data_IF_399500697247
#
_entry.id   IF_399500697247
#
_cell.length_a   1.000
_cell.length_b   1.000
_cell.length_c   1.000
_cell.angle_alpha   90.00
_cell.angle_beta   90.00
_cell.angle_gamma   90.00
#
_symmetry.space_group_name_H-M   'P 1'
#
loop_
_entity.id
_entity.type
_entity.pdbx_description
1 polymer ?
#
# COMPACT_ATOMS: atom_id res chain seq x y z
N UNK A 1 -17.09 -2.80 4.60
CA UNK A 1 -16.63 -1.92 3.32
C UNK A 1 -15.60 -2.32 2.31
N UNK A 2 -13.97 -2.28 3.07
CA UNK A 2 -12.91 -2.95 2.23
C UNK A 2 -13.04 -4.38 2.05
N UNK A 3 -13.63 -5.22 2.87
CA UNK A 3 -13.84 -6.72 1.97
C UNK A 3 -15.02 -6.53 1.32
N UNK A 4 -16.15 -5.81 0.85
CA UNK A 4 -17.33 -5.79 -0.06
C UNK A 4 -16.27 -5.25 -1.15
N UNK A 5 -15.57 -4.37 -1.13
CA UNK A 5 -14.79 -3.54 -2.80
C UNK A 5 -13.55 -4.42 -3.19
N UNK A 6 -13.00 -5.21 -2.08
CA UNK A 6 -12.16 -6.15 -2.57
C UNK A 6 -12.48 -7.13 -2.98
N UNK A 7 -13.71 -7.65 -2.46
CA UNK A 7 -14.03 -9.46 -2.65
C UNK A 7 -14.34 -9.78 -3.97
N UNK A 8 -14.49 -10.85 -4.35
CA UNK A 8 -14.18 -11.48 -5.92
C UNK A 8 -15.84 -10.68 -6.16
N UNK A 9 -16.81 -11.19 -5.46
CA UNK A 9 -17.86 -10.83 -5.91
C UNK A 9 -18.75 -9.42 -6.22
N UNK A 10 -17.47 -8.80 -5.89
CA UNK A 10 -17.94 -7.10 -6.57
C UNK A 10 -16.95 -6.55 -7.10
N UNK A 11 -15.95 -7.30 -7.43
CA UNK A 11 -14.97 -7.23 -8.77
C UNK A 11 -15.05 -6.33 -9.81
N UNK A 12 -16.29 -6.09 -10.45
CA UNK A 12 -16.65 -5.83 -11.67
C UNK A 12 -17.37 -4.25 -11.52
N UNK A 13 -17.40 -4.20 -9.62
CA UNK A 13 -18.97 -3.01 -9.51
C UNK A 13 -17.41 -1.90 -9.50
N UNK A 14 -16.03 -2.08 -8.88
CA UNK A 14 -14.82 -0.62 -9.26
C UNK A 14 -13.94 -1.07 -10.36
N UNK A 15 -13.51 -0.16 -11.15
CA UNK A 15 -12.73 0.38 -11.91
C UNK A 15 -11.45 1.24 -11.35
N UNK A 16 -9.98 1.10 -12.00
CA UNK A 16 -9.32 1.75 -11.36
C UNK A 16 -9.57 3.48 -12.31
N UNK A 17 -8.86 4.37 -10.95
CA UNK A 17 -9.91 6.11 -11.48
C UNK A 17 -8.85 5.92 -12.88
N UNK A 18 -9.65 7.18 -13.79
CA UNK A 18 -9.38 7.61 -15.03
C UNK A 18 -7.94 8.33 -14.77
N UNK A 19 -7.44 8.98 -14.25
CA UNK A 19 -6.23 9.49 -13.23
C UNK A 19 -5.34 8.64 -13.37
N UNK A 20 -5.39 7.75 -13.09
CA UNK A 20 -4.35 6.29 -12.63
C UNK A 20 -4.04 5.38 -14.16
N UNK A 21 -5.25 5.29 -14.94
CA UNK A 21 -4.83 4.87 -16.16
C UNK A 21 -3.84 6.26 -17.22
N UNK A 22 -4.65 7.25 -16.87
CA UNK A 22 -3.75 8.28 -17.80
C UNK A 22 -2.08 8.73 -17.09
N UNK A 23 -1.68 8.87 -16.11
CA UNK A 23 -0.68 8.78 -15.34
C UNK A 23 0.12 7.20 -16.18
N UNK A 24 0.00 6.19 -16.30
CA UNK A 24 0.30 5.22 -16.07
C UNK A 24 0.60 4.38 -17.05
N UNK A 25 -0.32 4.83 -18.36
CA UNK A 25 -0.32 4.33 -19.94
C UNK A 25 1.00 4.42 -20.62
N UNK A 26 1.19 5.69 -20.66
CA UNK A 26 2.60 6.12 -21.65
C UNK A 26 3.73 5.25 -21.30
N UNK A 27 4.06 4.62 -20.14
CA UNK A 27 4.86 3.86 -19.14
C UNK A 27 4.53 2.48 -19.39
N UNK A 28 3.64 1.78 -19.23
CA UNK A 28 3.22 0.71 -19.25
C UNK A 28 2.84 0.06 -20.11
N UNK A 29 2.10 0.80 -21.41
CA UNK A 29 1.65 0.62 -22.47
C UNK A 29 0.27 0.01 -22.22
N UNK A 30 -1.06 0.48 -22.95
CA UNK A 30 -2.42 0.28 -22.78
C UNK A 30 -2.82 -1.50 -22.69
N UNK A 31 -2.44 -2.47 -23.01
CA UNK A 31 -2.66 -3.48 -22.36
C UNK A 31 -1.73 -4.15 -21.57
N UNK A 32 -1.78 -4.03 -20.07
CA UNK A 32 -0.98 -4.25 -19.29
C UNK A 32 -2.09 -5.16 -18.31
N UNK A 33 -1.20 -5.50 -17.21
CA UNK A 33 -1.75 -6.09 -16.40
C UNK A 33 -2.42 -5.21 -14.79
N UNK A 34 -1.67 -4.03 -15.11
CA UNK A 34 -1.76 -2.90 -13.50
C UNK A 34 -2.80 -2.30 -14.47
N UNK A 35 -3.03 -2.10 -15.49
CA UNK A 35 -3.77 -0.90 -16.16
C UNK A 35 -5.37 -1.64 -16.67
N UNK A 36 -5.06 -2.68 -17.34
CA UNK A 36 -6.76 -3.65 -17.73
C UNK A 36 -7.40 -3.60 -16.56
N UNK A 37 -9.12 -4.11 -17.30
CA UNK A 37 -9.97 -3.93 -16.26
C UNK A 37 -10.38 -5.54 -17.02
N UNK A 38 -11.67 -6.21 -16.39
CA UNK A 38 -12.57 -7.25 -16.44
C UNK A 38 -11.99 -8.33 -17.33
N UNK A 39 -12.25 -9.09 -18.38
CA UNK A 39 -12.22 -9.70 -19.01
C UNK A 39 -10.33 -9.70 -19.59
N UNK A 40 -10.33 -8.32 -19.70
CA UNK A 40 -8.83 -8.51 -20.04
C UNK A 40 -7.62 -8.54 -19.20
N UNK A 41 -7.99 -8.01 -17.73
CA UNK A 41 -6.95 -8.19 -16.80
C UNK A 41 -7.04 -9.78 -16.41
N UNK A 42 -8.32 -10.21 -16.32
CA UNK A 42 -8.31 -11.85 -16.14
C UNK A 42 -7.32 -12.48 -17.13
N UNK A 43 -7.40 -12.30 -18.36
CA UNK A 43 -6.53 -12.82 -19.52
C UNK A 43 -5.18 -12.91 -18.93
N UNK A 44 -4.50 -11.20 -19.09
CA UNK A 44 -3.36 -11.09 -18.54
C UNK A 44 -2.69 -11.69 -17.38
N UNK A 45 -3.58 -12.02 -16.29
CA UNK A 45 -3.31 -12.49 -14.97
C UNK A 45 -3.06 -13.97 -15.66
N UNK A 46 -3.70 -14.61 -15.96
CA UNK A 46 -4.05 -16.00 -16.31
C UNK A 46 -2.96 -16.47 -17.04
N UNK A 47 -2.08 -15.24 -18.13
CA UNK A 47 -0.58 -15.61 -18.44
C UNK A 47 0.44 -15.54 -17.61
N UNK A 48 0.27 -14.17 -16.78
CA UNK A 48 1.53 -14.14 -16.42
C UNK A 48 1.32 -15.12 -14.77
N UNK A 49 0.46 -15.28 -14.10
CA UNK A 49 0.43 -16.07 -12.96
C UNK A 49 1.58 -17.29 -13.05
N UNK A 50 1.39 -18.01 -14.11
CA UNK A 50 2.18 -19.09 -13.70
C UNK A 50 3.71 -19.26 -13.33
N UNK A 51 4.28 -18.04 -13.74
CA UNK A 51 5.17 -17.91 -13.53
C UNK A 51 5.83 -17.62 -12.58
N UNK A 52 4.95 -17.32 -11.52
CA UNK A 52 5.46 -17.12 -10.03
C UNK A 52 5.00 -18.32 -9.53
N UNK A 53 4.54 -19.15 -9.94
CA UNK A 53 4.34 -20.83 -9.16
C UNK A 53 6.03 -21.41 -8.51
N UNK A 54 5.43 -22.12 -7.66
CA UNK A 54 6.70 -22.78 -6.71
C UNK A 54 8.17 -22.69 -7.54
N UNK A 55 7.57 -23.99 -8.51
CA UNK A 55 8.78 -24.49 -9.42
C UNK A 55 9.90 -23.59 -10.15
N UNK A 56 8.84 -22.36 -10.46
CA UNK A 56 9.51 -21.46 -11.55
C UNK A 56 10.39 -20.33 -10.26
N UNK A 57 9.75 -20.08 -9.14
CA UNK A 57 10.68 -19.56 -8.00
C UNK A 57 12.02 -19.96 -8.04
N UNK A 58 11.70 -21.51 -7.71
CA UNK A 58 13.39 -22.10 -7.40
C UNK A 58 14.03 -21.71 -7.66
N UNK A 59 14.26 -21.82 -9.53
CA UNK A 59 15.33 -21.28 -9.96
C UNK A 59 15.21 -19.82 -9.74
N UNK A 60 14.60 -18.99 -9.74
CA UNK A 60 14.86 -17.35 -9.29
C UNK A 60 15.45 -17.24 -7.84
N UNK A 61 15.03 -18.07 -6.99
CA UNK A 61 16.22 -18.34 -5.86
C UNK A 61 17.24 -18.02 -5.87
N UNK A 62 18.03 -18.83 -6.95
CA UNK A 62 19.90 -18.80 -6.89
C UNK A 62 20.29 -17.90 -7.70
N UNK A 63 19.15 -17.16 -8.71
CA UNK A 63 19.50 -15.79 -9.33
C UNK A 63 19.55 -14.69 -7.98
N UNK A 64 18.81 -14.94 -7.30
CA UNK A 64 18.16 -13.71 -6.25
C UNK A 64 19.60 -13.45 -5.06
N UNK A 65 20.05 -15.31 -4.63
CA UNK A 65 21.12 -14.96 -3.73
C UNK A 65 22.45 -15.38 -4.57
N UNK A 66 22.88 -15.57 -5.57
CA UNK A 66 23.90 -14.83 -6.66
C UNK A 66 24.05 -13.37 -6.50
N UNK A 67 22.91 -12.66 -7.24
CA UNK A 67 22.58 -11.18 -7.04
C UNK A 67 22.96 -10.74 -5.63
N UNK A 68 22.18 -11.04 -4.59
CA UNK A 68 22.58 -10.19 -3.70
C UNK A 68 23.95 -10.74 -2.77
N UNK A 69 24.48 -11.77 -3.24
CA UNK A 69 25.72 -11.81 -2.54
C UNK A 69 26.61 -10.87 -3.78
N UNK A 70 26.74 -10.90 -4.71
CA UNK A 70 27.54 -9.68 -5.48
C UNK A 70 27.68 -8.37 -5.15
N UNK A 71 25.69 -7.76 -4.87
CA UNK A 71 25.46 -6.61 -4.57
C UNK A 71 26.11 -6.26 -3.15
N UNK A 72 26.69 -7.25 -2.40
CA UNK A 72 27.05 -6.96 -0.90
C UNK A 72 28.30 -7.05 -0.98
N UNK A 73 28.89 -7.94 -1.51
CA UNK A 73 30.58 -8.02 -1.92
C UNK A 73 30.67 -6.52 -2.56
N UNK A 74 30.21 -5.92 -3.46
CA UNK A 74 30.61 -4.68 -3.65
C UNK A 74 30.52 -3.44 -3.20
N UNK A 75 29.28 -3.40 -2.25
CA UNK A 75 28.87 -3.04 -0.94
C UNK A 75 29.94 -2.52 0.20
N UNK A 76 30.19 -3.80 0.56
CA UNK A 76 31.31 -4.10 1.34
C UNK A 76 32.90 -3.66 0.72
N UNK A 77 33.51 -3.75 -0.08
CA UNK A 77 34.38 -3.37 -1.40
C UNK A 77 34.40 -1.71 -1.67
N UNK A 78 33.32 -1.21 -1.73
CA UNK A 78 33.51 0.11 -2.48
C UNK A 78 33.75 1.20 -1.04
N UNK A 79 33.60 0.32 -0.23
CA UNK A 79 33.43 1.44 1.36
C UNK A 79 34.66 1.71 1.97
N UNK A 80 35.61 2.84 1.78
CA UNK A 80 36.27 2.48 3.13
C UNK A 80 35.40 3.04 4.65
N UNK A 81 35.97 1.72 5.68
CA UNK A 81 35.39 1.95 7.07
C UNK A 81 34.59 3.50 7.66
N UNK A 82 34.95 4.72 7.31
CA UNK A 82 34.09 5.79 7.36
C UNK A 82 33.66 6.85 6.67
N UNK A 83 32.88 6.24 5.61
CA UNK A 83 32.16 6.92 5.00
C UNK A 83 30.92 6.18 4.84
N UNK A 84 29.55 7.37 5.13
CA UNK A 84 27.69 6.74 4.87
C UNK A 84 27.50 6.73 3.70
N UNK A 85 26.89 6.02 3.56
CA UNK A 85 26.06 5.58 1.99
C UNK A 85 24.47 5.31 2.25
N UNK A 86 23.54 6.01 1.38
CA UNK A 86 22.53 5.75 1.18
C UNK A 86 21.75 4.55 0.64
N UNK A 87 21.49 3.71 1.42
CA UNK A 87 20.65 2.57 1.53
C UNK A 87 19.56 1.95 0.94
N UNK A 88 18.81 3.31 0.55
CA UNK A 88 17.65 3.99 -0.60
C UNK A 88 17.86 3.58 -1.29
N UNK A 89 19.36 4.02 -1.97
CA UNK A 89 19.47 4.29 -3.53
C UNK A 89 20.18 2.48 -3.79
N UNK A 90 21.36 1.85 -3.16
CA UNK A 90 21.52 0.85 -2.74
C UNK A 90 20.75 -0.29 -3.02
N UNK A 91 19.34 -0.40 -2.33
CA UNK A 91 18.81 -1.30 -2.16
C UNK A 91 17.59 -1.05 -3.28
N UNK A 92 17.69 0.12 -4.19
CA UNK A 92 16.84 0.01 -5.68
C UNK A 92 17.59 0.11 -6.66
N UNK A 93 19.07 -0.42 -6.55
CA UNK A 93 20.06 -0.65 -7.41
C UNK A 93 19.85 -2.32 -7.38
N UNK A 94 20.00 -2.79 -6.35
CA UNK A 94 19.81 -4.24 -5.88
C UNK A 94 18.76 -5.20 -6.40
N UNK A 95 17.69 -4.39 -5.87
CA UNK A 95 16.20 -5.33 -6.11
C UNK A 95 16.24 -4.84 -7.59
N UNK A 96 16.57 -3.65 -8.49
CA UNK A 96 16.31 -4.02 -9.72
C UNK A 96 16.94 -5.01 -10.69
N UNK A 97 18.58 -5.31 -10.26
CA UNK A 97 19.05 -6.18 -10.79
C UNK A 97 19.17 -7.54 -10.63
N UNK A 98 18.49 -8.16 -9.45
CA UNK A 98 17.32 -8.82 -9.10
C UNK A 98 16.32 -9.62 -10.08
N UNK A 99 15.18 -8.21 -9.79
CA UNK A 99 14.31 -8.23 -10.78
C UNK A 99 14.59 -8.37 -12.17
N UNK A 100 15.33 -7.59 -12.71
CA UNK A 100 15.97 -7.72 -14.13
C UNK A 100 16.53 -9.04 -14.74
N UNK A 101 17.68 -9.62 -13.96
CA UNK A 101 18.01 -11.08 -14.00
C UNK A 101 17.13 -11.95 -13.63
N UNK A 102 15.91 -12.14 -12.89
CA UNK A 102 15.26 -12.96 -12.40
C UNK A 102 14.10 -12.97 -13.15
N UNK A 103 13.51 -12.04 -14.01
CA UNK A 103 12.75 -11.58 -15.05
C UNK A 103 13.19 -12.96 -16.65
N UNK A 104 14.10 -12.13 -16.94
CA UNK A 104 14.60 -12.70 -18.03
C UNK A 104 14.89 -14.07 -18.43
N UNK A 105 15.21 -14.92 -17.16
CA UNK A 105 14.96 -16.24 -16.92
C UNK A 105 13.51 -16.77 -17.53
N UNK A 106 12.83 -16.28 -16.90
CA UNK A 106 11.02 -16.23 -17.25
C UNK A 106 10.91 -15.76 -18.52
N UNK A 107 11.20 -14.91 -19.24
CA UNK A 107 11.17 -14.08 -20.20
C UNK A 107 12.25 -14.04 -21.20
N UNK A 108 12.41 -15.43 -22.38
CA UNK A 108 13.40 -14.85 -23.60
C UNK A 108 13.02 -13.70 -24.01
N UNK A 109 13.52 -12.68 -24.00
CA UNK A 109 13.18 -11.19 -24.70
C UNK A 109 13.60 -10.30 -24.36
N UNK A 110 14.59 -9.58 -24.67
CA UNK A 110 15.40 -8.62 -25.29
C UNK A 110 14.68 -7.40 -25.25
N UNK A 111 15.61 -5.98 -25.15
CA UNK A 111 15.91 -4.53 -25.61
C UNK A 111 14.50 -3.67 -24.88
N UNK A 112 13.12 -4.25 -24.68
CA UNK A 112 12.67 -3.30 -24.36
C UNK A 112 12.60 -3.15 -22.73
N UNK A 113 12.48 -3.93 -21.43
CA UNK A 113 13.23 -3.42 -20.18
C UNK A 113 13.89 -2.40 -20.09
N UNK A 114 15.18 -2.32 -20.93
CA UNK A 114 16.24 -1.40 -20.76
C UNK A 114 15.81 0.41 -21.03
N UNK A 115 14.39 0.40 -21.69
CA UNK A 115 14.03 1.57 -21.89
C UNK A 115 12.68 1.77 -20.56
N UNK A 116 12.63 1.14 -19.84
CA UNK A 116 11.73 1.34 -18.44
C UNK A 116 12.92 1.68 -17.79
N UNK A 117 13.83 0.92 -17.13
CA UNK A 117 14.67 1.28 -16.29
C UNK A 117 15.42 2.93 -16.78
N UNK A 118 15.14 3.38 -17.48
CA UNK A 118 15.74 4.88 -17.99
C UNK A 118 14.48 5.71 -17.20
N UNK A 119 13.27 5.29 -17.30
CA UNK A 119 11.87 6.00 -17.05
C UNK A 119 11.66 5.76 -15.39
N UNK A 120 12.25 5.33 -14.90
CA UNK A 120 11.91 4.73 -13.59
C UNK A 120 12.38 6.38 -12.63
N UNK A 121 13.40 6.39 -13.13
CA UNK A 121 13.22 8.08 -11.99
C UNK A 121 12.69 9.22 -12.31
N UNK A 122 11.80 8.73 -13.33
CA UNK A 122 10.72 10.16 -14.08
C UNK A 122 9.37 10.13 -12.94
N UNK A 123 9.30 8.58 -12.74
CA UNK A 123 8.34 8.13 -11.56
C UNK A 123 7.78 9.11 -10.36
N UNK A 124 9.32 9.05 -9.72
CA UNK A 124 9.65 9.78 -8.47
C UNK A 124 9.42 11.58 -8.41
N UNK A 125 8.60 12.38 -9.59
CA UNK A 125 8.39 13.48 -9.86
C UNK A 125 7.13 13.87 -9.93
N UNK A 126 6.19 13.12 -9.82
CA UNK A 126 5.03 13.65 -10.34
C UNK A 126 4.22 14.13 -8.60
N UNK A 127 3.64 15.08 -8.83
CA UNK A 127 3.09 15.94 -7.82
C UNK A 127 1.81 15.62 -7.59
N UNK A 128 1.74 14.46 -6.67
CA UNK A 128 0.28 13.87 -6.29
C UNK A 128 -0.10 14.84 -5.17
N UNK A 129 -0.87 16.11 -4.93
CA UNK A 129 -1.66 16.76 -3.86
C UNK A 129 -0.57 16.78 -3.05
N UNK A 130 0.12 18.00 -3.18
CA UNK A 130 0.47 19.12 -1.42
C UNK A 130 -0.12 20.07 -1.69
N UNK A 131 -0.62 19.60 -0.73
CA UNK A 131 -0.52 20.96 0.78
C UNK A 131 -1.50 22.80 0.40
N UNK A 132 -2.52 22.81 1.31
CA UNK A 132 -2.70 24.07 1.56
C UNK A 132 -3.57 24.23 2.58
N UNK A 133 -4.04 23.40 3.75
CA UNK A 133 -4.46 23.15 5.16
C UNK A 133 -3.88 22.64 6.24
N UNK A 134 -3.16 21.86 6.31
CA UNK A 134 -2.49 21.85 7.67
C UNK A 134 -1.08 22.04 8.23
N UNK A 135 -0.64 22.85 7.43
CA UNK A 135 0.81 24.14 7.76
C UNK A 135 0.11 25.14 8.67
N UNK A 136 -0.86 25.70 8.67
CA UNK A 136 -1.59 26.91 9.27
C UNK A 136 -2.50 27.13 10.58
N UNK A 137 -2.35 25.66 11.09
CA UNK A 137 -3.36 25.41 11.89
C UNK A 137 -2.18 25.05 13.29
N UNK A 138 -0.83 24.92 13.22
CA UNK A 138 0.30 24.51 14.20
C UNK A 138 0.49 25.41 15.05
N UNK A 139 -0.07 27.01 14.26
CA UNK A 139 0.68 28.12 14.89
C UNK A 139 -0.01 28.62 15.98
N UNK A 140 -0.80 28.10 17.13
CA UNK A 140 -1.22 28.60 18.50
C UNK A 140 -0.58 27.96 19.80
N UNK A 141 -0.04 28.08 20.40
CA UNK A 141 -0.14 27.43 21.76
C UNK A 141 -0.35 28.24 22.92
N UNK A 142 -1.60 27.76 23.50
CA UNK A 142 -1.84 28.04 24.51
C UNK A 142 -3.31 27.46 24.90
N UNK A 143 -3.37 26.11 25.14
CA UNK A 143 -4.75 25.51 26.11
C UNK A 143 -4.34 24.02 26.08
N UNK A 144 -5.00 23.13 27.53
CA UNK A 144 -4.93 21.48 27.42
C UNK A 144 -4.49 20.48 26.37
N UNK A 145 -3.62 19.98 27.01
CA UNK A 145 -3.86 18.67 26.01
C UNK A 145 -5.46 17.92 25.49
N UNK A 146 -6.26 17.91 26.56
CA UNK A 146 -7.86 17.32 26.68
C UNK A 146 -8.42 18.20 25.53
N UNK A 147 -8.45 19.48 25.50
CA UNK A 147 -9.25 20.46 24.80
C UNK A 147 -8.25 20.23 23.23
N UNK A 148 -7.35 20.20 23.05
CA UNK A 148 -6.95 20.23 21.70
C UNK A 148 -7.30 18.53 20.52
N UNK A 149 -7.38 17.71 21.92
CA UNK A 149 -7.84 16.47 20.87
C UNK A 149 -9.55 16.30 20.87
N UNK A 150 -10.24 17.39 21.48
CA UNK A 150 -11.97 17.58 21.36
C UNK A 150 -11.53 18.44 20.10
N UNK A 151 -11.19 19.21 20.26
CA UNK A 151 -10.89 20.30 18.76
C UNK A 151 -10.65 19.62 17.63
N UNK A 152 -9.71 18.55 17.39
CA UNK A 152 -9.10 18.06 16.30
C UNK A 152 -10.13 16.63 15.91
N UNK A 153 -11.42 16.38 16.84
CA UNK A 153 -12.44 15.53 16.73
C UNK A 153 -13.08 16.02 16.15
N UNK A 154 -13.47 17.46 16.44
CA UNK A 154 -14.85 18.31 16.21
C UNK A 154 -14.26 18.93 14.31
N UNK A 155 -13.63 19.44 14.13
CA UNK A 155 -13.12 19.66 13.02
C UNK A 155 -12.64 18.47 11.95
N UNK A 156 -12.02 17.80 12.62
CA UNK A 156 -12.10 16.93 11.06
C UNK A 156 -13.07 15.81 11.16
N UNK A 157 -14.05 15.76 12.24
CA UNK A 157 -15.68 15.34 11.83
C UNK A 157 -16.47 15.94 11.25
N UNK A 158 -16.75 17.12 12.08
CA UNK A 158 -17.83 18.43 11.77
C UNK A 158 -17.64 18.68 10.18
N UNK A 159 -16.59 18.51 9.64
CA UNK A 159 -16.28 19.23 8.01
C UNK A 159 -16.89 18.57 7.03
N UNK A 160 -15.69 17.07 7.45
CA UNK A 160 -15.90 15.98 6.42
C UNK A 160 -17.49 15.04 6.19
N UNK A 161 -18.12 15.14 7.61
CA UNK A 161 -19.54 14.94 7.81
C UNK A 161 -20.44 15.49 7.05
N UNK A 162 -20.33 17.04 7.34
CA UNK A 162 -21.24 18.42 6.71
C UNK A 162 -21.03 18.26 5.47
N UNK A 163 -19.91 18.19 4.63
CA UNK A 163 -19.26 18.03 3.17
C UNK A 163 -20.09 17.10 2.48
N UNK A 164 -19.88 15.62 3.16
CA UNK A 164 -20.36 14.52 2.56
C UNK A 164 -22.01 14.84 2.65
N UNK A 165 -22.54 14.83 3.51
CA UNK A 165 -24.21 15.43 3.73
C UNK A 165 -24.75 16.24 2.62
N UNK A 166 -23.54 17.54 2.36
CA UNK A 166 -23.95 18.28 1.13
C UNK A 166 -24.03 17.47 -0.04
N UNK A 167 -23.31 16.70 0.17
CA UNK A 167 -23.20 16.28 -1.40
C UNK A 167 -23.96 14.96 -1.76
N UNK A 168 -24.15 13.91 -0.88
CA UNK A 168 -24.92 13.23 -0.84
C UNK A 168 -26.74 13.69 -1.08
N UNK A 169 -26.77 14.99 -0.33
CA UNK A 169 -28.33 15.30 -0.39
C UNK A 169 -28.45 15.93 -2.09
N UNK A 170 -27.78 16.63 -2.46
CA UNK A 170 -27.51 17.24 -3.70
C UNK A 170 -27.42 15.56 -4.89
N UNK A 171 -26.80 14.35 -4.74
CA UNK A 171 -26.99 13.12 -5.69
C UNK A 171 -28.23 12.81 -5.32
N UNK A 172 -29.20 12.54 -4.33
CA UNK A 172 -30.49 12.41 -3.67
C UNK A 172 -31.28 13.39 -4.54
N UNK A 173 -31.24 14.13 -4.57
CA UNK A 173 -32.18 15.72 -5.16
C UNK A 173 -32.27 15.40 -6.60
N UNK A 174 -31.33 15.03 -7.21
CA UNK A 174 -30.63 14.96 -8.63
C UNK A 174 -31.24 13.58 -9.04
N UNK A 175 -31.93 12.64 -8.58
CA UNK A 175 -31.41 11.08 -8.42
C UNK A 175 -32.89 10.21 -8.13
N UNK A 176 -34.10 10.90 -8.50
CA UNK A 176 -35.36 9.98 -8.07
C UNK A 176 -35.31 8.65 -7.99
N UNK A 177 -35.07 7.95 -8.77
CA UNK A 177 -34.89 6.09 -8.67
C UNK A 177 -34.20 5.84 -7.21
N UNK A 178 -32.97 6.66 -7.08
CA UNK A 178 -31.89 6.40 -6.02
C UNK A 178 -32.63 6.27 -4.57
N UNK A 179 -33.10 7.89 -4.64
CA UNK A 179 -33.37 8.44 -3.63
C UNK A 179 -35.12 7.03 -3.13
N UNK A 180 -35.95 7.01 -3.88
CA UNK A 180 -36.84 5.83 -3.45
C UNK A 180 -36.16 4.46 -3.15
N UNK A 181 -35.32 4.24 -3.62
CA UNK A 181 -34.83 2.75 -3.30
C UNK A 181 -34.37 3.12 -1.65
N UNK A 182 -33.51 4.20 -1.34
CA UNK A 182 -33.10 4.80 -0.34
C UNK A 182 -34.00 4.73 0.80
N UNK A 183 -35.65 4.99 0.84
CA UNK A 183 -36.42 5.36 1.00
C UNK A 183 -37.11 3.97 1.82
N UNK A 184 -37.53 3.21 0.92
CA UNK A 184 -37.54 2.26 0.87
C UNK A 184 -37.22 0.88 1.67
N UNK A 185 -35.28 0.88 1.80
CA UNK A 185 -34.66 0.55 2.70
C UNK A 185 -35.13 1.03 4.34
N UNK A 186 -34.71 2.47 4.13
CA UNK A 186 -34.83 3.26 5.67
C UNK A 186 -36.43 2.57 6.08
N UNK A 187 -37.44 2.31 5.75
CA UNK A 187 -39.11 2.34 5.88
C UNK A 187 -39.05 1.21 6.08
N UNK A 188 -38.39 0.51 5.56
CA UNK A 188 -38.58 -1.34 5.41
C UNK A 188 -37.51 -1.65 6.90
N UNK A 189 -36.86 -1.21 7.32
CA UNK A 189 -35.79 -1.35 8.58
C UNK A 189 -36.30 -0.81 9.84
N UNK A 190 -37.00 0.58 9.62
CA UNK A 190 -37.51 1.04 10.44
C UNK A 190 -38.43 2.14 10.05
N UNK A 191 -39.54 2.24 10.94
CA UNK A 191 -40.96 2.49 10.61
C UNK A 191 -41.02 4.11 10.55
N UNK A 192 -41.63 5.04 10.51
CA UNK A 192 -41.71 6.28 10.87
C UNK A 192 -42.05 6.78 12.58
N UNK A 193 -41.33 7.55 13.35
CA UNK A 193 -41.13 7.40 14.46
C UNK A 193 -40.67 7.08 15.28
N UNK A 194 -39.39 5.39 14.95
CA UNK A 194 -39.04 4.88 15.54
C UNK A 194 -37.47 4.97 15.91
N UNK A 195 -37.49 4.94 16.99
CA UNK A 195 -35.96 5.65 17.52
C UNK A 195 -34.88 5.02 16.84
N UNK A 196 -33.89 5.54 16.44
CA UNK A 196 -32.82 4.70 15.77
C UNK A 196 -32.00 4.04 16.35
N UNK A 197 -31.34 2.47 16.73
CA UNK A 197 -30.81 2.07 17.11
C UNK A 197 -29.64 1.90 16.65
N UNK A 198 -28.50 1.57 17.66
CA UNK A 198 -27.00 0.71 16.59
C UNK A 198 -27.73 -0.23 15.42
N UNK A 199 -28.69 -1.32 16.16
CA UNK A 199 -28.29 -2.30 15.34
C UNK A 199 -29.62 -2.41 14.01
N UNK A 200 -29.98 -0.89 14.05
CA UNK A 200 -31.21 -0.32 12.51
C UNK A 200 -29.82 -0.02 11.74
N UNK A 201 -28.69 0.91 12.31
CA UNK A 201 -27.85 0.86 11.27
C UNK A 201 -26.78 0.09 10.94
N UNK A 202 -27.15 -0.86 11.45
CA UNK A 202 -25.91 -1.99 10.88
C UNK A 202 -26.88 -2.91 9.80
N UNK A 203 -27.96 -2.98 9.83
CA UNK A 203 -28.88 -3.46 8.60
C UNK A 203 -29.00 -2.55 7.19
N UNK A 204 -28.48 -0.78 7.58
CA UNK A 204 -28.36 -0.31 6.37
C UNK A 204 -27.48 -0.31 5.33
N UNK A 205 -27.66 -0.22 4.26
CA UNK A 205 -27.00 -0.49 2.65
C UNK A 205 -26.00 0.79 2.58
N UNK A 206 -25.05 1.15 2.58
CA UNK A 206 -24.31 2.21 2.05
C UNK A 206 -24.48 2.62 0.48
N UNK A 207 -25.00 3.08 0.42
CA UNK A 207 -25.06 3.53 -1.75
C UNK A 207 -24.06 4.64 -1.57
N UNK A 208 -22.79 3.98 -2.57
CA UNK A 208 -21.53 4.86 -3.05
C UNK A 208 -21.64 5.25 -4.32
N UNK A 209 -22.25 6.43 -4.77
CA UNK A 209 -22.45 7.27 -6.14
C UNK A 209 -21.99 6.57 -7.14
N UNK A 210 -22.60 5.79 -7.99
CA UNK A 210 -21.19 5.72 -9.74
C UNK A 210 -20.33 6.84 -9.72
N UNK A 211 -19.58 6.55 -10.25
CA UNK A 211 -17.94 7.45 -10.45
C UNK A 211 -17.39 7.86 -8.84
N UNK A 212 -17.68 7.57 -7.86
CA UNK A 212 -17.38 8.01 -6.44
C UNK A 212 -15.63 7.73 -6.44
N UNK A 213 -14.65 8.01 -6.58
CA UNK A 213 -13.43 7.50 -6.25
C UNK A 213 -13.43 6.96 -4.40
N UNK A 214 -12.82 5.89 -4.12
CA UNK A 214 -12.40 5.37 -2.97
C UNK A 214 -10.92 5.10 -2.92
N UNK A 215 -10.90 5.67 -2.13
CA UNK A 215 -9.41 5.50 -1.37
C UNK A 215 -9.10 4.36 -0.11
N UNK A 216 -8.30 3.59 -0.65
CA UNK A 216 -8.20 2.62 0.33
C UNK A 216 -6.94 2.73 1.40
N UNK A 217 -7.06 3.65 2.00
CA UNK A 217 -5.79 4.14 2.77
C UNK A 217 -5.03 2.91 3.80
N UNK A 218 -4.01 2.37 3.18
CA UNK A 218 -3.07 1.11 3.92
C UNK A 218 -2.35 1.50 4.96
N UNK A 219 -1.99 2.47 4.97
CA UNK A 219 -1.36 3.19 5.62
C UNK A 219 -1.18 3.97 7.17
N UNK A 220 -2.87 4.47 7.13
CA UNK A 220 -3.69 4.57 8.15
C UNK A 220 -4.23 2.82 8.94
N UNK A 221 -4.64 2.19 7.50
CA UNK A 221 -5.22 0.71 8.01
C UNK A 221 -4.10 0.16 8.98
N UNK A 222 -3.00 -0.33 8.78
CA UNK A 222 -2.29 -0.93 9.57
C UNK A 222 -1.72 -0.14 10.41
N UNK A 223 -2.03 1.28 11.22
CA UNK A 223 -1.72 2.01 11.95
C UNK A 223 -2.81 1.98 13.08
N UNK A 224 -4.27 2.01 12.76
CA UNK A 224 -5.05 1.93 13.81
C UNK A 224 -5.67 1.47 14.96
N UNK A 225 -5.17 1.83 16.27
CA UNK A 225 -5.18 1.28 17.27
C UNK A 225 -6.25 0.29 17.90
N UNK A 226 -7.46 0.38 17.10
CA UNK A 226 -8.71 -0.74 16.82
C UNK A 226 -8.09 -2.02 16.61
N UNK A 227 -7.19 -2.48 15.32
CA UNK A 227 -6.90 -3.18 14.62
C UNK A 227 -5.67 -3.72 15.71
N UNK A 228 -4.98 -2.85 15.89
CA UNK A 228 -3.25 -2.92 16.38
C UNK A 228 -2.93 -2.51 17.32
N UNK A 229 -2.62 -3.23 18.71
CA UNK A 229 -2.08 -2.93 19.76
C UNK A 229 -0.25 -2.46 19.25
N UNK A 230 -0.25 -1.08 20.23
CA UNK A 230 0.96 -0.21 20.04
C UNK A 230 0.94 0.25 18.80
N UNK A 231 0.39 0.90 18.24
CA UNK A 231 0.32 0.59 16.54
C UNK A 231 0.85 1.22 15.65
N UNK A 232 2.02 2.10 16.52
CA UNK A 232 3.19 3.29 16.43
C UNK A 232 4.52 2.51 16.30
N UNK A 233 4.54 1.40 17.32
CA UNK A 233 5.92 0.46 17.32
C UNK A 233 6.17 -0.27 16.88
N UNK A 234 7.59 -0.42 16.45
CA UNK A 234 7.76 -1.35 16.10
C UNK A 234 7.62 -2.90 16.63
N UNK A 235 6.98 -3.91 16.86
CA UNK A 235 6.77 -4.29 17.97
C UNK A 235 6.49 -5.85 16.87
N UNK A 236 7.76 -6.17 16.68
CA UNK A 236 8.32 -7.81 16.12
C UNK A 236 7.32 -8.98 16.35
N UNK A 237 6.88 -9.02 17.90
CA UNK A 237 6.38 -10.37 18.58
C UNK A 237 5.16 -10.83 17.99
N UNK A 238 3.91 -9.56 17.60
CA UNK A 238 2.90 -9.75 17.32
C UNK A 238 2.47 -10.73 16.63
N UNK A 239 4.16 -10.93 15.26
CA UNK A 239 4.10 -12.06 14.41
C UNK A 239 4.63 -13.62 15.10
N UNK A 240 5.35 -13.43 15.84
CA UNK A 240 5.59 -15.00 16.61
C UNK A 240 4.55 -15.48 16.93
N UNK A 241 5.08 -17.06 16.50
CA UNK A 241 4.35 -18.29 17.20
C UNK A 241 3.76 -18.14 18.54
N UNK A 242 2.46 -18.51 19.00
CA UNK A 242 2.59 -18.71 20.40
C UNK A 242 3.88 -19.79 20.81
N UNK A 243 4.51 -19.47 21.74
CA UNK A 243 5.24 -20.49 22.21
C UNK A 243 5.20 -21.69 22.65
N UNK A 244 3.71 -21.95 22.91
CA UNK A 244 3.13 -22.99 24.08
C UNK A 244 2.51 -23.71 22.41
N UNK A 245 1.41 -23.34 21.98
CA UNK A 245 0.83 -23.90 20.91
C UNK A 245 1.32 -23.84 19.36
N UNK A 246 2.21 -23.27 19.17
CA UNK A 246 2.85 -22.75 17.96
C UNK A 246 1.96 -22.22 16.76
N UNK A 247 0.73 -21.77 17.31
CA UNK A 247 -0.11 -21.21 16.57
C UNK A 247 0.30 -19.62 16.00
N UNK A 248 0.10 -19.48 14.42
CA UNK A 248 0.06 -17.96 14.36
C UNK A 248 -0.81 -17.02 15.07
N UNK A 249 0.01 -16.00 15.68
CA UNK A 249 -1.32 -15.08 15.98
C UNK A 249 -2.07 -14.98 14.83
N UNK A 250 -3.93 -14.88 15.73
CA UNK A 250 -4.94 -14.47 14.31
C UNK A 250 -4.93 -12.30 14.38
N UNK A 251 -5.33 -12.17 13.12
CA UNK A 251 -5.56 -10.94 12.84
C UNK A 251 -6.94 -10.71 13.39
N UNK A 252 -6.97 -9.72 14.25
CA UNK A 252 -8.38 -8.98 14.58
C UNK A 252 -9.72 -9.06 13.75
N UNK A 253 -9.00 -8.29 12.41
CA UNK A 253 -10.10 -8.68 10.99
C UNK A 253 -9.13 -9.38 10.02
N UNK A 254 -9.70 -9.79 9.23
CA UNK A 254 -9.17 -10.36 7.66
C UNK A 254 -8.90 -9.44 6.84
N UNK A 255 -9.29 -7.87 6.55
CA UNK A 255 -8.71 -7.09 6.23
C UNK A 255 -7.76 -6.03 6.68
N UNK A 256 -7.47 -6.64 7.84
CA UNK A 256 -6.51 -5.23 9.03
C UNK A 256 -5.09 -5.27 8.56
N UNK A 257 -4.91 -5.83 7.96
CA UNK A 257 -3.17 -6.15 7.33
C UNK A 257 -3.47 -6.41 5.74
N UNK A 258 -3.12 -5.71 4.62
CA UNK A 258 -3.03 -6.02 3.61
C UNK A 258 -1.45 -5.62 2.90
N UNK A 259 -0.19 -5.86 2.83
CA UNK A 259 0.62 -5.81 2.19
C UNK A 259 0.97 -6.06 0.98
N UNK A 260 0.36 -6.77 0.45
CA UNK A 260 -0.05 -7.25 -1.02
C UNK A 260 -1.73 -7.03 -1.74
N UNK A 261 -2.39 -6.15 -0.88
CA UNK A 261 -3.58 -6.22 -1.66
C UNK A 261 -4.85 -7.30 -1.22
N UNK A 262 -5.76 -7.25 -1.37
CA UNK A 262 -6.58 -8.60 -0.73
C UNK A 262 -7.14 -8.84 -2.80
N UNK A 263 -8.02 -9.98 -2.68
CA UNK A 263 -8.99 -10.14 -3.44
C UNK A 263 -8.23 -10.22 -5.03
N UNK A 264 -9.38 -10.15 -6.70
CA UNK A 264 -9.04 -11.13 -7.68
C UNK A 264 -8.07 -10.03 -8.19
N UNK A 265 -7.44 -8.63 -7.68
CA UNK A 265 -6.47 -7.30 -8.32
C UNK A 265 -5.05 -7.87 -7.08
N UNK A 266 -5.01 -8.50 -6.11
CA UNK A 266 -3.90 -8.52 -5.01
C UNK A 266 -2.48 -9.01 -5.94
N UNK A 267 -1.47 -8.52 -5.43
CA UNK A 267 0.03 -8.68 -5.69
C UNK A 267 -0.12 -10.06 -6.39
N UNK A 268 0.41 -10.21 -7.69
CA UNK A 268 0.51 -11.34 -8.55
C UNK A 268 2.58 -11.79 -7.76
N UNK A 269 2.81 -10.84 -7.76
CA UNK A 269 4.45 -11.06 -7.31
C UNK A 269 4.52 -11.44 -5.39
N UNK A 270 2.98 -11.54 -5.23
CA UNK A 270 3.36 -11.61 -3.64
C UNK A 270 4.88 -12.25 -2.97
N UNK A 271 5.17 -13.70 -3.84
CA UNK A 271 5.79 -14.73 -3.08
C UNK A 271 7.16 -14.35 -3.63
N UNK A 272 7.37 -14.30 -5.33
CA UNK A 272 8.73 -13.32 -5.14
C UNK A 272 9.36 -12.61 -4.07
N UNK A 273 8.69 -11.27 -3.93
CA UNK A 273 8.88 -10.29 -3.49
C UNK A 273 9.22 -10.47 -1.85
N UNK A 274 8.74 -11.87 -1.32
CA UNK A 274 8.60 -11.97 0.00
C UNK A 274 10.58 -12.88 -0.15
N UNK A 275 10.35 -14.06 -0.90
CA UNK A 275 11.87 -14.56 -1.32
C UNK A 275 13.13 -13.27 -1.58
N UNK A 276 12.64 -12.80 -1.92
CA UNK A 276 13.44 -11.77 -2.63
C UNK A 276 13.96 -10.61 -1.35
N UNK A 277 13.25 -10.10 -0.77
CA UNK A 277 13.13 -9.93 0.78
C UNK A 277 13.82 -10.58 1.88
N UNK A 278 13.63 -11.67 2.21
CA UNK A 278 14.37 -12.62 2.99
C UNK A 278 15.75 -12.83 2.30
N UNK A 279 15.89 -13.25 1.33
CA UNK A 279 17.57 -13.64 0.79
C UNK A 279 17.95 -12.55 1.27
N UNK A 280 17.68 -11.10 0.68
CA UNK A 280 18.22 -10.25 0.94
C UNK A 280 18.75 -9.60 2.60
N UNK A 281 17.83 -9.54 3.42
CA UNK A 281 17.80 -9.61 4.45
C UNK A 281 18.57 -10.71 5.20
N UNK A 282 18.47 -12.02 5.33
CA UNK A 282 19.27 -12.64 5.92
C UNK A 282 20.49 -12.74 5.30
N UNK A 283 21.08 -12.46 4.16
CA UNK A 283 22.42 -12.32 3.96
C UNK A 283 23.05 -10.60 4.16
N UNK A 284 22.41 -9.64 4.54
CA UNK A 284 22.90 -8.79 5.41
C UNK A 284 23.01 -9.12 6.95
N UNK A 285 22.34 -9.34 7.27
CA UNK A 285 22.25 -9.60 8.97
C UNK A 285 23.39 -11.00 9.17
N UNK A 286 23.74 -11.73 8.50
CA UNK A 286 24.87 -12.26 8.29
C UNK A 286 26.26 -11.69 8.03
N UNK A 287 26.39 -10.85 7.28
CA UNK A 287 27.13 -10.55 6.95
C UNK A 287 27.85 -8.96 7.28
N UNK A 288 27.06 -7.96 7.71
CA UNK A 288 26.54 -6.80 7.93
C UNK A 288 26.73 -6.26 9.63
N UNK A 289 27.32 -5.14 9.78
CA UNK A 289 26.99 -4.72 10.90
C UNK A 289 26.34 -2.94 10.29
N UNK A 290 25.32 -2.23 10.49
CA UNK A 290 24.44 -1.35 10.25
C UNK A 290 24.45 -0.44 11.62
N UNK A 291 24.93 1.09 11.48
CA UNK A 291 24.81 2.31 12.38
C UNK A 291 24.42 2.98 11.40
N UNK A 292 23.29 3.88 12.09
CA UNK A 292 22.14 5.19 11.44
C UNK A 292 23.46 5.87 11.74
N UNK A 293 23.33 6.85 10.16
CA UNK A 293 24.15 8.35 10.02
C UNK A 293 23.18 9.11 11.51
N UNK A 294 24.11 10.06 12.25
CA UNK A 294 23.26 10.69 13.32
C UNK A 294 22.90 11.77 12.72
N UNK A 295 21.82 12.01 13.47
CA UNK A 295 21.04 13.69 13.64
C UNK A 295 19.91 13.17 11.81
N UNK A 296 20.43 12.43 11.31
CA UNK A 296 20.04 12.09 9.80
C UNK A 296 17.94 12.08 10.17
N UNK A 297 17.24 12.88 9.45
CA UNK A 297 15.78 12.70 9.14
C UNK A 297 15.30 11.56 8.70
N UNK A 298 14.60 11.13 9.09
CA UNK A 298 13.63 9.86 8.57
C UNK A 298 12.28 10.38 8.07
N UNK A 299 11.56 11.23 6.96
CA UNK A 299 9.87 10.96 6.58
C UNK A 299 9.88 10.78 5.58
N UNK A 300 8.60 9.70 5.92
CA UNK A 300 7.75 8.76 4.97
C UNK A 300 7.46 9.73 3.67
N UNK A 301 7.94 10.00 2.56
CA UNK A 301 7.16 10.37 1.29
C UNK A 301 6.23 9.16 0.66
N UNK A 302 5.31 9.39 0.50
CA UNK A 302 3.91 8.48 0.21
C UNK A 302 4.14 9.17 -1.27
N UNK A 303 4.57 8.33 -2.25
CA UNK A 303 4.23 8.54 -4.36
C UNK A 303 3.60 7.34 -3.84
N UNK A 304 3.91 6.52 -5.60
CA UNK A 304 3.27 5.09 -5.95
C UNK A 304 3.88 4.01 -4.88
N UNK A 305 4.81 4.65 -3.56
CA UNK A 305 5.32 3.87 -2.88
C UNK A 305 5.83 4.76 -2.06
N UNK A 306 6.39 4.49 -0.47
CA UNK A 306 6.69 5.16 0.43
C UNK A 306 8.23 4.65 0.72
N UNK A 307 8.71 5.84 0.40
CA UNK A 307 9.65 5.98 0.85
C UNK A 307 10.42 7.02 1.80
N UNK A 308 11.76 7.23 1.67
CA UNK A 308 12.70 8.25 2.52
C UNK A 308 13.01 9.36 2.07
N UNK A 309 12.12 10.12 2.34
CA UNK A 309 12.29 11.61 1.66
C UNK A 309 13.83 11.94 1.24
N UNK A 310 14.39 11.76 2.62
CA UNK A 310 15.36 12.13 2.18
C UNK A 310 16.92 11.24 1.78
N UNK A 311 16.24 9.92 1.69
CA UNK A 311 17.13 8.71 1.03
C UNK A 311 17.27 8.31 2.85
N UNK A 312 18.48 7.00 3.47
CA UNK A 312 18.64 6.41 4.59
C UNK A 312 20.22 6.36 4.79
N UNK A 313 20.49 7.23 5.06
CA UNK A 313 22.39 7.05 5.08
C UNK A 313 22.48 6.36 6.63
N UNK A 314 23.60 5.25 5.97
CA UNK A 314 24.48 4.20 7.71
C UNK A 314 25.49 4.54 6.86
N UNK A 315 26.33 3.63 7.87
CA UNK A 315 27.66 3.17 7.67
C UNK A 315 27.61 1.57 7.95
N UNK A 316 28.12 1.02 6.61
CA UNK A 316 28.08 -0.46 6.92
C UNK A 316 29.23 -1.14 6.91
N UNK A 317 29.24 -2.03 7.47
CA UNK A 317 30.83 -2.92 7.82
C UNK A 317 30.52 -4.39 7.93
N UNK A 318 31.72 -5.17 7.82
CA UNK A 318 31.91 -6.58 7.74
C UNK A 318 31.70 -6.61 8.91
N UNK A 319 31.03 -7.55 9.58
CA UNK A 319 30.61 -8.52 10.62
C UNK A 319 31.79 -9.53 11.03
#
# INVERSE_FOLDING_TARGET
MIGDILHRSHEHDYIKPADFVTIFEPFLGKHNLVLSEGAEHDRARKMIHPAFYFNNLKVMISIMVEQTNKGIDEFLSSFNNQQTVDLQKEFNTLTLSIMVSSAFVAAAIEYQTMRMINQVPLLAKLPICQKHIIDQIIADRREGRSAKHALTFIFAGHETTSSLMIWISYILMTNNNVLRACQEEVDRIFSNGTQITYEHLTELNLLIPVDTTIIIDIYQLHRRAEFWHRPLEFDYTRWLRDPITGLKPKLSHPFSYLPFGAGPRNCIGQNFAMLEAKVILASLIQRCNFELEPGQKIIPDIMVNMQSKYGLRAKISRR
#
